data_IF_037274630562
#
_entry.id   IF_037274630562
#
_cell.length_a   1.000
_cell.length_b   1.000
_cell.length_c   1.000
_cell.angle_alpha   90.00
_cell.angle_beta   90.00
_cell.angle_gamma   90.00
#
_symmetry.space_group_name_H-M   'P 1'
#
loop_
_entity.id
_entity.type
_entity.pdbx_description
1 polymer ?
#
# COMPACT_ATOMS: atom_id res chain seq x y z
N UNK A 1 -0.37 -33.44 6.05
CA UNK A 1 0.75 -33.76 6.31
C UNK A 1 1.53 -32.76 6.45
N UNK A 2 1.56 -32.03 5.04
CA UNK A 2 2.40 -31.01 4.75
C UNK A 2 2.75 -29.67 5.52
N UNK A 3 0.88 -29.34 5.71
CA UNK A 3 0.67 -28.05 6.71
C UNK A 3 0.83 -28.01 7.79
N UNK A 4 0.93 -29.18 8.73
CA UNK A 4 1.07 -29.71 10.33
C UNK A 4 2.72 -29.90 10.63
N UNK A 5 3.46 -29.81 9.51
CA UNK A 5 4.96 -29.97 9.46
C UNK A 5 5.89 -28.43 9.08
N UNK A 6 4.89 -27.22 8.59
CA UNK A 6 5.10 -26.05 8.29
C UNK A 6 4.30 -25.39 9.70
N UNK A 7 3.74 -25.51 9.98
CA UNK A 7 3.69 -24.84 11.37
C UNK A 7 4.51 -26.04 12.70
N UNK A 8 4.89 -26.68 12.43
CA UNK A 8 5.46 -26.97 13.60
C UNK A 8 7.30 -26.42 13.00
N UNK A 9 7.65 -26.50 11.86
CA UNK A 9 9.04 -25.62 11.47
C UNK A 9 8.79 -24.27 11.97
N UNK A 10 7.60 -23.38 12.01
CA UNK A 10 7.38 -22.15 12.68
C UNK A 10 7.45 -22.38 13.76
N UNK A 11 7.01 -23.38 14.75
CA UNK A 11 6.95 -23.26 16.10
C UNK A 11 8.51 -23.78 16.36
N UNK A 12 9.23 -24.36 15.87
CA UNK A 12 10.50 -24.79 16.51
C UNK A 12 11.72 -23.61 16.20
N UNK A 13 11.24 -22.40 15.08
CA UNK A 13 11.79 -21.50 14.76
C UNK A 13 11.36 -19.83 15.76
N UNK A 14 10.27 -20.32 16.24
CA UNK A 14 9.52 -19.17 17.24
C UNK A 14 10.75 -19.47 18.26
N UNK A 15 10.89 -20.74 18.67
CA UNK A 15 12.71 -21.04 19.55
C UNK A 15 13.38 -20.41 19.83
N UNK A 16 13.66 -19.91 18.47
CA UNK A 16 15.32 -19.23 18.09
C UNK A 16 14.83 -17.72 17.99
N UNK A 17 13.42 -16.99 18.02
CA UNK A 17 13.45 -15.55 18.31
C UNK A 17 13.44 -15.52 19.25
N UNK A 18 13.41 -16.39 20.39
CA UNK A 18 13.45 -16.23 21.91
C UNK A 18 14.76 -15.91 22.07
N UNK A 19 15.90 -17.01 21.64
CA UNK A 19 17.57 -16.87 21.99
C UNK A 19 17.37 -15.94 21.07
N UNK A 20 17.52 -14.76 20.42
CA UNK A 20 17.73 -13.31 19.73
C UNK A 20 17.55 -12.16 20.71
N UNK A 21 17.10 -12.51 21.88
CA UNK A 21 16.61 -11.57 23.29
C UNK A 21 18.28 -11.49 24.07
N UNK A 22 18.95 -12.44 23.34
CA UNK A 22 20.76 -12.81 24.21
C UNK A 22 21.54 -11.77 23.51
N UNK A 23 21.39 -11.55 22.66
CA UNK A 23 22.09 -10.58 21.37
C UNK A 23 21.92 -8.94 21.28
N UNK A 24 20.78 -8.81 22.29
CA UNK A 24 20.74 -7.01 22.31
C UNK A 24 21.36 -6.62 23.63
N UNK A 25 22.45 -5.89 23.63
CA UNK A 25 22.81 -4.79 24.40
C UNK A 25 22.40 -4.61 25.54
N UNK A 26 22.43 -4.78 27.16
CA UNK A 26 21.31 -4.13 28.29
C UNK A 26 21.47 -2.88 28.52
N UNK A 27 21.32 -1.88 27.73
CA UNK A 27 21.05 -0.71 27.59
C UNK A 27 20.17 0.52 26.87
N UNK A 28 19.53 -0.46 26.83
CA UNK A 28 18.18 0.21 26.06
C UNK A 28 16.65 0.09 26.49
N UNK A 29 16.05 0.78 27.14
CA UNK A 29 14.90 0.25 27.86
C UNK A 29 13.35 -0.03 26.57
N UNK A 30 13.41 -1.13 26.65
CA UNK A 30 12.70 -1.80 25.39
C UNK A 30 10.95 -1.23 25.90
N UNK A 31 10.70 -0.37 24.91
CA UNK A 31 9.49 -0.03 25.01
C UNK A 31 8.83 -0.92 23.93
N UNK A 32 8.56 -1.87 24.19
CA UNK A 32 7.59 -2.86 23.53
C UNK A 32 6.46 -2.27 22.48
N UNK A 33 7.11 -1.70 21.54
CA UNK A 33 5.95 -1.09 20.95
C UNK A 33 5.54 -1.94 19.48
N UNK A 34 3.94 -2.23 19.48
CA UNK A 34 3.42 -3.15 18.55
C UNK A 34 3.06 -2.56 17.09
N UNK A 35 2.83 -3.23 16.17
CA UNK A 35 2.02 -2.20 15.08
C UNK A 35 1.65 -3.38 13.73
N UNK A 36 1.27 -2.66 13.03
CA UNK A 36 -0.38 -2.89 11.98
C UNK A 36 -0.08 -2.86 10.42
N UNK A 37 -0.91 -3.19 9.55
CA UNK A 37 -1.07 -2.83 8.37
C UNK A 37 -2.58 -3.44 8.04
N UNK A 38 -3.43 -2.10 7.65
CA UNK A 38 -4.74 -2.16 7.54
C UNK A 38 -4.86 -1.89 6.60
N UNK A 39 -6.26 -2.89 5.77
CA UNK A 39 -7.16 -2.35 4.50
C UNK A 39 -8.17 -0.97 5.32
N UNK A 40 -8.70 -0.27 5.18
CA UNK A 40 -9.72 0.56 5.57
C UNK A 40 -10.85 -0.53 6.12
N UNK A 41 -10.24 -0.70 7.52
CA UNK A 41 -11.45 -0.72 8.87
C UNK A 41 -11.37 0.37 9.53
N UNK A 42 -12.75 0.63 9.23
CA UNK A 42 -13.11 2.54 10.11
C UNK A 42 -13.17 2.02 11.89
N UNK A 43 -11.59 2.12 12.30
CA UNK A 43 -11.03 2.32 13.64
C UNK A 43 -12.12 2.81 14.93
N UNK A 44 -12.71 2.69 15.77
CA UNK A 44 -13.48 3.39 16.38
C UNK A 44 -12.35 4.46 17.20
N UNK A 45 -11.75 5.88 16.65
CA UNK A 45 -11.05 7.02 17.50
C UNK A 45 -11.98 6.40 18.92
N UNK A 46 -11.30 6.74 19.66
CA UNK A 46 -11.57 7.58 21.09
C UNK A 46 -12.62 8.78 20.98
N UNK A 47 -13.96 8.88 21.34
CA UNK A 47 -14.65 9.83 21.22
C UNK A 47 -14.50 10.48 22.79
N UNK A 48 -13.92 11.81 22.87
CA UNK A 48 -13.47 12.44 23.89
C UNK A 48 -14.35 13.71 24.15
N UNK A 49 -15.42 13.87 23.03
CA UNK A 49 -16.19 15.16 23.38
C UNK A 49 -16.95 14.60 22.48
N UNK A 50 -18.27 15.29 22.87
CA UNK A 50 -20.22 14.88 22.04
C UNK A 50 -20.74 16.20 22.67
N UNK A 51 -20.75 17.34 22.44
CA UNK A 51 -21.93 18.59 22.90
C UNK A 51 -22.19 19.58 21.27
N UNK A 52 -23.42 19.64 21.83
CA UNK A 52 -23.78 20.50 20.35
C UNK A 52 -23.19 20.11 18.72
N UNK A 53 -23.61 19.17 18.54
CA UNK A 53 -23.03 18.97 17.50
C UNK A 53 -21.45 18.79 17.33
N UNK A 54 -20.38 18.95 17.73
CA UNK A 54 -19.35 18.67 17.79
C UNK A 54 -18.63 17.45 18.19
N UNK A 55 -17.84 16.87 17.88
CA UNK A 55 -17.37 15.81 18.10
C UNK A 55 -15.97 15.70 18.20
N UNK A 56 -14.97 15.48 18.64
CA UNK A 56 -13.28 15.32 19.15
C UNK A 56 -13.20 14.05 19.60
N UNK A 57 -12.39 12.85 18.09
CA UNK A 57 -11.91 12.11 18.60
C UNK A 57 -10.14 11.69 18.50
N UNK A 58 -10.25 11.00 19.89
CA UNK A 58 -8.55 10.51 19.70
C UNK A 58 -8.19 9.61 19.13
N UNK A 59 -7.03 9.49 18.22
CA UNK A 59 -6.81 8.92 17.03
C UNK A 59 -5.36 8.01 17.37
N UNK A 60 -5.14 6.87 17.53
CA UNK A 60 -3.57 6.27 18.10
C UNK A 60 -4.17 4.85 16.77
N UNK A 61 -2.80 4.70 15.99
CA UNK A 61 -2.60 4.00 15.26
C UNK A 61 -0.99 3.26 15.27
N UNK A 62 -0.81 2.13 16.14
CA UNK A 62 0.50 2.28 16.07
C UNK A 62 1.42 0.55 15.43
N UNK A 63 2.02 0.81 14.56
CA UNK A 63 2.16 -0.77 13.43
C UNK A 63 3.94 -0.86 13.62
N UNK A 64 4.28 -2.28 14.02
CA UNK A 64 5.74 -3.03 14.06
C UNK A 64 5.55 -4.00 13.12
N UNK A 65 7.00 -4.30 12.47
CA UNK A 65 7.32 -5.61 11.71
C UNK A 65 8.53 -6.02 12.36
N UNK A 66 8.71 -7.46 12.67
CA UNK A 66 9.94 -7.93 12.13
C UNK A 66 10.18 -8.73 11.48
N UNK A 67 11.23 -8.77 10.14
CA UNK A 67 10.93 -9.24 9.19
C UNK A 67 12.31 -9.91 8.69
N UNK A 68 12.52 -11.07 8.11
CA UNK A 68 13.80 -11.30 7.77
C UNK A 68 13.77 -11.85 6.40
N UNK A 69 14.87 -11.74 5.44
CA UNK A 69 15.09 -12.31 4.09
C UNK A 69 16.57 -13.18 4.27
N UNK A 70 16.24 -14.51 3.49
CA UNK A 70 17.23 -15.02 3.22
C UNK A 70 18.39 -14.79 2.11
N UNK A 71 17.56 -14.03 1.44
CA UNK A 71 18.71 -13.21 0.42
C UNK A 71 18.26 -11.63 -0.11
N UNK A 72 19.38 -11.54 0.08
CA UNK A 72 19.55 -9.86 -0.36
C UNK A 72 19.19 -9.18 -1.86
N UNK A 73 18.86 -7.73 -2.15
CA UNK A 73 18.92 -7.66 -3.32
C UNK A 73 19.83 -6.50 -4.18
N UNK A 74 20.30 -6.49 -4.78
CA UNK A 74 21.12 -5.02 -6.01
C UNK A 74 20.63 -3.96 -6.02
N UNK A 75 18.44 -3.42 -5.36
CA UNK A 75 17.74 -2.52 -5.83
C UNK A 75 18.78 -1.12 -5.47
N UNK A 76 19.45 -0.51 -4.33
CA UNK A 76 19.97 0.45 -4.08
C UNK A 76 21.58 0.31 -4.13
N UNK A 77 21.99 -0.83 -4.41
CA UNK A 77 23.41 -1.14 -4.78
C UNK A 77 24.52 -1.25 -3.46
N UNK A 78 23.63 -1.06 -2.13
CA UNK A 78 24.00 -0.87 -0.65
C UNK A 78 24.01 -2.37 -0.16
N UNK A 79 23.84 -3.29 -0.36
CA UNK A 79 23.66 -4.67 0.08
C UNK A 79 24.83 -5.38 -0.53
N UNK A 80 24.48 -6.43 0.48
CA UNK A 80 26.15 -7.69 -0.36
C UNK A 80 25.34 -8.84 -0.33
N UNK A 81 25.96 -9.73 -1.02
CA UNK A 81 25.31 -11.52 -0.91
C UNK A 81 24.84 -11.52 0.77
N UNK A 82 23.90 -12.45 0.89
CA UNK A 82 23.45 -12.95 2.01
C UNK A 82 22.15 -12.49 2.73
N UNK A 83 21.95 -12.62 3.79
CA UNK A 83 20.58 -12.42 4.83
C UNK A 83 20.71 -10.83 4.91
N UNK A 84 19.28 -10.26 5.42
CA UNK A 84 18.70 -8.99 6.44
C UNK A 84 18.07 -9.84 7.16
N UNK A 85 17.93 -9.09 8.45
CA UNK A 85 17.28 -9.37 9.64
C UNK A 85 17.07 -7.85 9.84
N UNK A 86 15.52 -7.24 10.18
CA UNK A 86 15.03 -5.86 10.51
C UNK A 86 14.05 -5.58 11.10
N UNK A 87 13.79 -4.74 11.31
CA UNK A 87 12.54 -4.17 12.59
C UNK A 87 11.99 -2.89 11.94
N UNK A 88 10.72 -2.94 11.65
CA UNK A 88 10.46 -1.27 11.28
C UNK A 88 9.00 -1.43 12.04
N UNK A 89 8.83 -0.12 12.42
CA UNK A 89 7.94 0.31 12.79
C UNK A 89 7.31 1.66 12.96
N UNK A 90 5.96 2.36 13.54
CA UNK A 90 5.47 3.72 13.43
C UNK A 90 4.39 3.75 14.61
N UNK A 91 4.61 4.70 15.08
CA UNK A 91 3.11 5.19 15.69
C UNK A 91 2.18 6.63 14.68
N UNK A 92 1.20 6.18 14.54
CA UNK A 92 0.41 8.13 14.28
C UNK A 92 -0.68 8.08 15.41
N UNK A 93 -0.62 9.36 15.68
CA UNK A 93 -1.47 9.59 16.73
C UNK A 93 -2.12 11.59 16.66
N UNK A 94 -2.95 11.84 17.23
CA UNK A 94 -3.46 12.82 16.50
C UNK A 94 -5.14 13.14 17.11
N UNK A 95 -5.60 14.27 16.26
CA UNK A 95 -6.81 14.13 17.10
C UNK A 95 -8.00 14.25 15.49
N UNK A 96 -9.13 14.48 15.60
CA UNK A 96 -9.89 14.26 14.15
C UNK A 96 -11.35 15.09 14.73
N UNK A 97 -12.19 15.95 14.26
CA UNK A 97 -13.13 16.76 14.60
C UNK A 97 -14.57 17.02 13.34
N UNK A 98 -15.26 16.64 13.99
CA UNK A 98 -16.40 17.08 13.00
C UNK A 98 -17.26 17.87 13.79
N UNK A 99 -17.75 18.77 12.88
CA UNK A 99 -19.02 20.33 13.51
C UNK A 99 -20.34 19.65 12.80
N UNK A 100 -21.05 19.16 13.71
CA UNK A 100 -22.50 19.47 12.59
C UNK A 100 -23.27 20.88 12.60
N UNK A 101 -23.40 21.23 11.24
CA UNK A 101 -24.17 22.44 11.01
C UNK A 101 -25.55 22.00 10.37
N UNK A 102 -25.97 23.45 9.94
CA UNK A 102 -27.51 23.35 9.46
C UNK A 102 -27.78 22.13 8.13
N UNK A 103 -29.10 22.09 8.29
CA UNK A 103 -29.21 20.77 6.47
C UNK A 103 -28.11 19.68 7.19
N UNK A 104 -27.91 19.01 8.73
CA UNK A 104 -26.92 18.26 8.24
C UNK A 104 -25.71 18.28 7.75
N UNK A 105 -25.29 19.35 7.30
CA UNK A 105 -23.84 19.94 6.64
C UNK A 105 -23.36 19.46 7.81
N UNK A 106 -21.57 19.39 7.64
CA UNK A 106 -20.80 18.87 8.26
C UNK A 106 -18.97 20.14 7.56
N UNK A 107 -18.62 20.45 9.07
CA UNK A 107 -17.14 20.70 9.01
C UNK A 107 -16.56 19.45 9.59
N UNK A 108 -14.99 19.26 9.18
CA UNK A 108 -14.40 18.10 9.23
C UNK A 108 -12.85 18.46 8.93
N UNK A 109 -12.16 17.50 10.23
CA UNK A 109 -10.99 18.05 10.11
C UNK A 109 -10.17 16.90 10.47
N UNK A 110 -8.72 16.48 10.62
CA UNK A 110 -7.94 15.96 11.34
C UNK A 110 -6.61 16.43 11.53
N UNK A 111 -5.39 16.84 12.66
CA UNK A 111 -4.19 16.56 12.92
C UNK A 111 -3.70 15.23 13.44
N UNK A 112 -2.69 14.53 12.64
CA UNK A 112 -2.35 13.90 13.16
C UNK A 112 -0.75 14.08 12.99
N UNK A 113 0.50 13.81 13.82
CA UNK A 113 1.77 13.23 13.62
C UNK A 113 2.05 11.58 13.65
N UNK A 114 3.20 11.10 12.64
CA UNK A 114 3.46 10.25 12.49
C UNK A 114 5.09 9.91 12.87
N UNK A 115 5.62 9.04 14.09
CA UNK A 115 6.79 8.69 14.17
C UNK A 115 7.08 7.39 13.35
N UNK A 116 8.10 7.37 13.13
CA UNK A 116 8.68 6.10 11.96
C UNK A 116 9.80 5.69 12.56
N UNK A 117 10.04 4.17 12.54
CA UNK A 117 11.92 3.86 12.79
C UNK A 117 11.95 2.79 11.67
N UNK A 118 13.34 2.22 11.57
CA UNK A 118 13.81 1.27 11.17
C UNK A 118 14.68 0.62 12.13
N UNK A 119 15.06 -0.72 12.28
CA UNK A 119 16.39 -0.93 13.18
C UNK A 119 16.66 -2.59 12.57
N UNK A 120 17.99 -2.63 12.84
CA UNK A 120 18.46 -3.77 12.60
C UNK A 120 19.55 -3.91 11.00
N UNK A 121 19.56 -5.02 10.08
CA UNK A 121 20.30 -4.43 9.23
C UNK A 121 19.74 -3.78 7.62
N UNK A 122 18.38 -2.86 8.27
CA UNK A 122 17.68 -2.27 6.90
C UNK A 122 17.17 -3.60 6.01
N UNK A 123 16.27 -2.95 5.36
CA UNK A 123 15.49 -4.05 4.57
C UNK A 123 16.53 -4.90 3.17
N UNK A 124 16.07 -5.61 3.24
CA UNK A 124 16.67 -6.83 1.81
C UNK A 124 17.13 -6.21 0.46
N UNK A 125 16.19 -4.80 0.34
CA UNK A 125 16.06 -4.21 -0.90
C UNK A 125 17.81 -2.71 -0.82
N UNK A 126 17.70 -2.64 0.83
CA UNK A 126 18.84 -1.47 0.92
C UNK A 126 18.55 0.15 1.16
N UNK A 127 16.69 -0.34 0.58
CA UNK A 127 16.01 0.89 0.90
C UNK A 127 16.11 1.71 2.34
N UNK A 128 15.98 1.05 3.32
CA UNK A 128 16.39 1.11 4.36
C UNK A 128 17.77 1.05 4.94
N UNK A 129 18.36 1.32 5.80
CA UNK A 129 19.77 0.98 6.77
C UNK A 129 19.96 0.77 7.93
N UNK A 130 18.37 0.27 8.55
CA UNK A 130 18.54 0.35 10.35
C UNK A 130 18.98 1.17 10.86
N UNK A 131 18.64 2.46 10.91
CA UNK A 131 19.18 3.31 11.58
C UNK A 131 18.13 4.69 11.54
N UNK A 132 16.95 4.27 10.88
CA UNK A 132 15.81 5.80 10.48
C UNK A 132 15.52 6.26 11.98
N UNK A 133 15.04 7.01 12.06
CA UNK A 133 13.81 7.61 13.13
C UNK A 133 13.41 8.84 12.57
N UNK A 134 12.23 8.84 12.62
CA UNK A 134 11.30 10.58 12.44
C UNK A 134 9.73 10.72 12.84
N UNK A 135 10.21 12.15 13.10
CA UNK A 135 8.34 12.46 13.43
C UNK A 135 8.36 13.52 12.73
N UNK A 136 6.84 13.52 11.91
CA UNK A 136 6.30 14.24 10.54
C UNK A 136 4.70 14.26 11.32
N UNK A 137 4.10 15.54 10.81
CA UNK A 137 3.39 15.70 10.75
C UNK A 137 2.51 14.79 9.19
N UNK A 138 1.63 14.12 9.49
CA UNK A 138 0.98 13.13 8.93
C UNK A 138 -0.09 13.29 7.87
N UNK A 139 -1.52 14.22 9.18
CA UNK A 139 -2.60 14.32 8.96
C UNK A 139 -2.47 16.32 8.83
N UNK A 140 -3.29 17.04 8.45
CA UNK A 140 -3.34 18.66 8.64
C UNK A 140 -4.67 18.77 7.40
N UNK A 141 -5.88 18.55 7.94
CA UNK A 141 -6.73 19.27 6.79
C UNK A 141 -8.18 19.27 7.38
N UNK A 142 -8.44 20.10 6.51
CA UNK A 142 -10.22 20.30 6.73
C UNK A 142 -10.82 20.70 5.60
N UNK A 143 -12.52 19.97 5.84
CA UNK A 143 -13.19 19.51 4.74
C UNK A 143 -14.52 20.36 5.28
N UNK A 144 -15.07 20.47 4.24
CA UNK A 144 -17.19 20.99 4.69
C UNK A 144 -18.10 19.58 3.56
N UNK A 145 -19.27 18.60 3.80
CA UNK A 145 -19.68 18.56 3.24
C UNK A 145 -21.49 19.01 3.13
N UNK A 146 -21.88 18.96 2.61
CA UNK A 146 -23.14 19.67 2.25
C UNK A 146 -24.68 19.42 2.92
N UNK A 147 -24.39 17.68 3.55
CA UNK A 147 -25.28 16.97 4.01
C UNK A 147 -26.75 17.23 3.50
N UNK A 148 -27.77 17.68 3.42
CA UNK A 148 -29.03 17.52 3.03
C UNK A 148 -28.96 19.14 2.37
N UNK A 149 -28.25 19.94 2.62
CA UNK A 149 -28.85 21.03 1.72
C UNK A 149 -28.90 21.21 0.30
N UNK A 150 -28.55 20.13 -0.45
CA UNK A 150 -28.46 20.09 -1.83
C UNK A 150 -28.93 19.04 -2.20
N UNK A 151 -30.36 18.92 -2.07
CA UNK A 151 -31.31 17.32 -2.18
C UNK A 151 -31.25 16.90 -3.43
N UNK A 152 -31.21 17.55 -4.36
CA UNK A 152 -30.97 17.51 -5.59
C UNK A 152 -29.61 16.84 -6.24
N UNK A 153 -28.63 16.48 -5.09
CA UNK A 153 -27.22 16.46 -5.25
C UNK A 153 -27.15 15.06 -4.71
N UNK A 154 -28.17 14.56 -3.78
CA UNK A 154 -27.63 13.71 -2.79
C UNK A 154 -27.22 14.06 -1.45
N UNK A 155 -27.40 13.33 -0.52
CA UNK A 155 -26.65 13.59 0.78
C UNK A 155 -25.28 13.49 0.48
N UNK A 156 -24.29 14.53 1.38
CA UNK A 156 -23.15 14.84 0.98
C UNK A 156 -22.63 15.22 -0.45
N UNK A 157 -23.78 15.79 -1.41
CA UNK A 157 -23.75 15.82 -2.92
C UNK A 157 -22.44 17.02 -3.47
N UNK A 158 -22.08 17.86 -2.13
CA UNK A 158 -20.63 18.08 -2.46
C UNK A 158 -19.96 18.38 -1.33
N UNK A 159 -18.59 17.60 -1.85
CA UNK A 159 -17.86 17.32 -0.19
C UNK A 159 -16.29 18.29 -0.52
N UNK A 160 -15.66 19.02 -0.22
CA UNK A 160 -14.63 19.87 -0.49
C UNK A 160 -13.97 19.88 1.12
N UNK A 161 -12.58 19.55 0.56
CA UNK A 161 -10.83 19.34 1.54
C UNK A 161 -9.80 20.14 0.74
N UNK A 162 -9.54 20.51 1.64
CA UNK A 162 -7.97 20.79 1.32
C UNK A 162 -6.66 21.09 2.84
N UNK A 163 -5.74 20.52 2.15
CA UNK A 163 -4.42 20.51 3.28
C UNK A 163 -3.66 19.32 2.77
N UNK A 164 -3.20 18.79 3.95
CA UNK A 164 -2.12 17.46 4.10
C UNK A 164 -3.29 16.48 4.23
N UNK A 165 -3.06 15.67 3.70
CA UNK A 165 -4.09 14.08 3.62
C UNK A 165 -3.36 13.04 2.69
N UNK A 166 -4.04 11.81 3.13
CA UNK A 166 -3.56 10.71 1.71
C UNK A 166 -4.92 11.06 0.92
N UNK A 167 -4.82 10.74 -0.69
CA UNK A 167 -5.82 10.58 -1.65
C UNK A 167 -5.55 9.27 -1.78
N UNK A 168 -7.39 8.63 -2.75
CA UNK A 168 -6.74 6.93 -3.30
C UNK A 168 -8.19 7.98 -4.44
N UNK A 169 -7.73 7.05 -5.43
CA UNK A 169 -8.30 6.64 -6.70
C UNK A 169 -9.07 5.34 -7.22
N UNK A 170 -10.12 4.66 -7.01
CA UNK A 170 -10.64 3.70 -6.86
C UNK A 170 -10.30 2.32 -6.26
N UNK A 171 -9.37 1.63 -6.81
CA UNK A 171 -9.02 0.57 -6.02
C UNK A 171 -7.27 0.97 -5.41
N UNK A 172 -6.90 2.26 -5.79
CA UNK A 172 -5.35 2.27 -6.06
C UNK A 172 -4.41 1.93 -7.09
N UNK A 173 -4.66 1.62 -8.01
CA UNK A 173 -4.33 1.28 -9.29
C UNK A 173 -3.38 2.35 -9.43
N UNK A 174 -3.92 3.54 -9.55
CA UNK A 174 -3.46 4.92 -9.90
C UNK A 174 -2.68 5.76 -9.01
N UNK A 175 -3.57 6.12 -8.07
CA UNK A 175 -3.27 6.45 -6.33
C UNK A 175 -4.08 6.08 -5.33
N UNK A 176 -3.26 5.87 -4.51
CA UNK A 176 -3.48 4.97 -3.27
C UNK A 176 -2.36 5.90 -2.20
N UNK A 177 -1.60 7.34 -2.39
CA UNK A 177 -1.40 7.83 -1.31
C UNK A 177 -0.02 7.93 -1.69
N UNK A 178 0.93 8.80 -1.30
CA UNK A 178 2.54 8.87 -1.11
C UNK A 178 3.37 8.27 -0.60
N UNK A 179 3.40 6.90 -1.14
CA UNK A 179 3.84 5.76 -0.04
C UNK A 179 5.19 5.23 0.25
N UNK A 180 6.23 5.96 -0.66
CA UNK A 180 7.54 5.48 -0.70
C UNK A 180 8.67 5.89 0.24
N UNK A 181 8.65 5.57 1.35
CA UNK A 181 9.08 5.74 2.53
C UNK A 181 10.59 5.46 2.99
N UNK A 182 11.22 5.67 1.58
CA UNK A 182 12.81 5.55 2.02
C UNK A 182 13.14 6.01 3.46
N UNK A 183 14.53 5.45 3.62
CA UNK A 183 15.14 5.78 4.86
C UNK A 183 16.38 6.49 4.49
N UNK A 184 18.01 6.25 5.61
CA UNK A 184 18.75 7.24 5.07
C UNK A 184 19.65 6.96 4.06
N UNK A 185 19.66 6.04 3.19
CA UNK A 185 20.42 5.52 2.33
C UNK A 185 20.79 7.03 1.13
N UNK A 186 21.89 7.29 1.03
CA UNK A 186 22.61 8.20 0.40
C UNK A 186 22.73 8.00 -1.15
N UNK A 187 21.95 9.13 -1.88
CA UNK A 187 22.10 9.01 -3.21
C UNK A 187 22.31 10.18 -4.18
N UNK A 188 23.33 10.64 -3.46
CA UNK A 188 23.74 12.57 -3.18
C UNK A 188 22.71 13.34 -2.87
N UNK A 189 21.59 12.86 -2.54
CA UNK A 189 20.21 13.90 -2.10
C UNK A 189 19.87 13.15 -0.42
N UNK A 190 19.49 13.93 0.47
CA UNK A 190 18.50 12.98 1.40
C UNK A 190 17.51 13.01 1.28
N UNK A 191 16.67 11.71 0.90
CA UNK A 191 15.36 11.11 0.42
C UNK A 191 15.05 11.15 1.82
N UNK A 192 15.35 10.50 2.56
CA UNK A 192 14.74 10.29 4.11
C UNK A 192 13.40 10.72 4.13
N UNK A 193 12.33 9.73 4.29
CA UNK A 193 11.15 9.87 4.92
C UNK A 193 11.17 9.28 6.36
N UNK A 194 11.68 8.53 6.79
CA UNK A 194 11.76 8.28 8.04
C UNK A 194 12.06 6.41 8.48
N UNK A 195 11.77 5.65 7.22
CA UNK A 195 11.93 4.56 7.28
C UNK A 195 10.59 3.74 7.45
N UNK A 196 10.50 2.85 8.16
CA UNK A 196 9.27 1.77 7.81
C UNK A 196 8.96 1.70 6.13
N UNK A 197 9.67 1.29 5.81
CA UNK A 197 9.90 1.09 3.98
C UNK A 197 8.28 0.10 4.00
N UNK A 198 8.56 -0.84 4.37
CA UNK A 198 7.30 -2.25 3.80
C UNK A 198 6.03 -1.76 4.34
N UNK A 199 5.97 -1.11 5.68
CA UNK A 199 4.55 -0.27 6.78
C UNK A 199 4.56 0.76 6.37
N UNK A 200 4.90 1.51 5.01
CA UNK A 200 4.61 2.74 4.22
C UNK A 200 3.82 3.31 5.47
N UNK A 201 4.57 4.12 6.55
CA UNK A 201 4.10 5.21 7.39
C UNK A 201 3.58 6.33 7.38
N UNK A 202 3.91 6.73 6.48
CA UNK A 202 3.65 8.02 5.73
C UNK A 202 2.93 7.85 4.03
N UNK A 203 1.92 8.53 4.34
CA UNK A 203 1.06 8.26 2.67
C UNK A 203 -0.03 9.47 2.45
N UNK A 204 0.46 10.24 3.13
CA UNK A 204 -0.13 11.57 3.00
C UNK A 204 0.81 12.53 1.62
N UNK A 205 0.12 13.44 0.25
CA UNK A 205 0.44 14.49 -0.06
C UNK A 205 0.56 15.62 0.61
N UNK A 206 1.38 15.97 0.88
CA UNK A 206 2.14 17.07 1.18
C UNK A 206 1.19 18.71 1.37
N UNK A 207 0.15 18.45 -0.03
CA UNK A 207 -0.86 19.47 -0.39
C UNK A 207 -1.85 19.11 -1.07
N UNK A 208 -3.11 19.16 -0.77
CA UNK A 208 -4.32 18.70 -1.37
C UNK A 208 -5.64 19.40 -1.30
N UNK A 209 -5.90 19.48 -2.65
CA UNK A 209 -7.18 19.98 -2.96
C UNK A 209 -8.24 19.29 -4.03
N UNK A 210 -9.29 18.97 -3.12
CA UNK A 210 -10.31 17.71 -3.55
C UNK A 210 -11.87 18.46 -3.08
N UNK A 211 -12.71 18.57 -4.94
CA UNK A 211 -13.70 18.84 -4.57
C UNK A 211 -14.40 17.48 -5.11
N UNK A 212 -15.52 17.24 -4.25
CA UNK A 212 -16.58 15.96 -5.01
C UNK A 212 -18.03 16.60 -4.87
N UNK A 213 -18.13 15.91 -6.19
CA UNK A 213 -19.91 15.97 -6.23
C UNK A 213 -20.58 14.73 -6.78
N UNK A 214 -21.76 14.97 -6.33
CA UNK A 214 -22.60 13.40 -6.22
C UNK A 214 -22.29 12.97 -5.34
N UNK A 215 -23.47 12.23 -4.39
CA UNK A 215 -23.86 11.67 -3.09
C UNK A 215 -22.70 9.88 -3.60
N UNK A 216 -23.17 9.45 -2.32
CA UNK A 216 -22.55 7.88 -2.66
C UNK A 216 -22.49 7.10 -3.64
N UNK A 217 -24.22 6.98 -4.14
CA UNK A 217 -24.72 6.28 -5.42
C UNK A 217 -25.12 7.20 -6.56
N UNK A 218 -25.18 6.38 -7.43
CA UNK A 218 -25.50 7.42 -9.00
C UNK A 218 -24.24 8.02 -9.24
N UNK A 219 -24.54 9.25 -10.26
CA UNK A 219 -23.48 9.35 -10.80
C UNK A 219 -22.19 10.35 -9.94
N UNK A 220 -21.11 10.69 -9.89
CA UNK A 220 -20.17 11.27 -8.90
C UNK A 220 -19.26 11.66 -9.91
N UNK A 221 -18.39 12.53 -9.30
CA UNK A 221 -16.64 13.08 -9.83
C UNK A 221 -16.09 13.75 -8.33
N UNK A 222 -14.97 13.58 -9.03
CA UNK A 222 -14.31 14.36 -7.78
C UNK A 222 -12.98 14.95 -8.85
N UNK A 223 -12.77 16.61 -8.27
CA UNK A 223 -11.62 17.18 -9.33
C UNK A 223 -10.76 16.96 -7.91
N UNK A 224 -9.39 17.11 -8.18
CA UNK A 224 -8.47 16.55 -7.54
C UNK A 224 -7.18 17.14 -7.81
N UNK A 225 -6.38 18.14 -6.88
CA UNK A 225 -5.09 18.58 -6.87
C UNK A 225 -4.62 18.17 -6.04
N UNK A 226 -3.05 17.79 -6.08
CA UNK A 226 -2.28 17.25 -5.31
C UNK A 226 -1.15 17.77 -5.60
N UNK A 227 0.05 17.73 -4.51
CA UNK A 227 1.73 18.06 -4.52
C UNK A 227 1.82 17.12 -3.23
N UNK A 228 3.08 16.35 -3.69
CA UNK A 228 3.81 15.46 -3.37
C UNK A 228 5.54 16.48 -2.50
N UNK A 229 5.88 16.11 -1.36
CA UNK A 229 7.03 16.93 -0.78
C UNK A 229 8.04 15.79 -0.94
N UNK A 230 7.82 14.21 -1.58
CA UNK A 230 8.45 13.35 -1.84
C UNK A 230 9.58 12.82 -2.55
N UNK A 231 10.97 13.36 -2.17
CA UNK A 231 11.96 13.29 -3.11
C UNK A 231 12.07 11.97 -3.57
N UNK A 232 11.55 10.91 -3.15
CA UNK A 232 11.79 9.62 -4.11
C UNK A 232 10.65 9.47 -4.87
N UNK A 233 9.35 10.69 -5.07
CA UNK A 233 8.60 11.06 -6.02
C UNK A 233 9.09 11.88 -6.72
N UNK A 234 10.46 11.99 -6.98
CA UNK A 234 10.51 13.78 -7.25
C UNK A 234 9.55 15.09 -7.24
N UNK A 235 9.20 14.81 -6.03
CA UNK A 235 8.13 16.05 -5.32
C UNK A 235 6.74 16.38 -6.40
N UNK A 236 6.39 15.40 -7.22
CA UNK A 236 5.67 15.36 -8.27
C UNK A 236 4.32 16.23 -8.03
N UNK A 237 3.96 17.16 -8.56
CA UNK A 237 2.52 17.99 -8.70
C UNK A 237 1.70 17.09 -9.77
N UNK A 238 -0.06 17.11 -9.49
CA UNK A 238 -0.68 16.41 -10.05
C UNK A 238 -1.76 17.00 -10.22
N UNK A 239 -2.65 16.75 -11.45
CA UNK A 239 -4.16 17.00 -10.99
C UNK A 239 -5.08 15.79 -11.50
N UNK A 240 -5.87 15.95 -11.25
CA UNK A 240 -7.05 14.67 -11.75
C UNK A 240 -8.29 15.12 -11.53
N UNK A 241 -8.68 14.16 -12.27
CA UNK A 241 -10.65 14.12 -12.35
C UNK A 241 -11.06 12.73 -12.35
N UNK A 242 -12.14 12.74 -11.87
CA UNK A 242 -12.83 11.35 -11.89
C UNK A 242 -14.11 11.48 -12.28
N UNK A 243 -14.70 10.34 -12.84
CA UNK A 243 -16.29 10.29 -13.13
C UNK A 243 -16.97 8.95 -13.13
N UNK A 244 -17.63 8.35 -12.20
CA UNK A 244 -18.05 7.65 -12.04
C UNK A 244 -19.73 7.13 -11.56
N UNK A 245 -20.39 5.93 -12.00
CA UNK A 245 -21.78 5.87 -12.19
C UNK A 245 -21.73 4.45 -10.94
N UNK A 246 -22.17 4.84 -9.52
CA UNK A 246 -22.00 3.83 -8.65
C UNK A 246 -23.36 3.40 -8.57
N UNK A 247 -23.46 2.00 -8.52
CA UNK A 247 -24.71 1.33 -7.83
C UNK A 247 -24.67 -0.05 -6.65
N UNK A 248 -25.48 -0.49 -6.61
CA UNK A 248 -25.22 -1.36 -5.31
C UNK A 248 -24.56 -2.78 -6.17
N UNK A 249 -24.61 -3.34 -7.32
CA UNK A 249 -23.98 -4.29 -7.84
C UNK A 249 -22.61 -3.37 -9.09
N UNK A 250 -22.42 -2.75 -8.88
CA UNK A 250 -21.48 -2.05 -10.27
C UNK A 250 -20.95 -0.69 -10.13
N UNK A 251 -19.41 -0.39 -9.93
CA UNK A 251 -19.02 0.66 -10.36
C UNK A 251 -18.68 0.87 -11.56
N UNK A 252 -18.59 1.72 -12.43
CA UNK A 252 -17.99 2.16 -13.64
C UNK A 252 -17.29 3.37 -13.11
N UNK A 253 -16.04 3.38 -13.83
CA UNK A 253 -14.95 4.86 -13.70
C UNK A 253 -14.43 5.49 -14.59
N UNK A 254 -14.40 6.60 -15.30
CA UNK A 254 -13.45 7.00 -15.53
C UNK A 254 -12.10 7.86 -14.76
N UNK A 255 -11.28 8.47 -15.38
CA UNK A 255 -10.10 8.91 -14.71
C UNK A 255 -9.11 9.90 -15.97
N UNK A 256 -8.73 10.91 -15.27
CA UNK A 256 -7.90 11.77 -16.31
C UNK A 256 -6.95 12.17 -15.07
N UNK A 257 -5.46 12.23 -15.38
CA UNK A 257 -4.26 12.76 -14.48
C UNK A 257 -3.62 13.56 -15.21
N UNK A 258 -3.32 14.33 -15.06
CA UNK A 258 -2.10 15.43 -15.52
C UNK A 258 -1.16 15.78 -14.96
N UNK A 259 0.18 15.45 -15.28
CA UNK A 259 1.65 16.10 -14.60
C UNK A 259 1.65 17.56 -15.04
N UNK A 260 1.73 18.42 -13.65
CA UNK A 260 1.97 19.77 -13.80
C UNK A 260 3.13 20.27 -13.27
N UNK A 261 3.96 19.62 -12.49
CA UNK A 261 5.26 20.19 -12.05
C UNK A 261 5.87 18.37 -11.20
N UNK A 262 7.17 18.76 -11.62
CA UNK A 262 8.17 17.61 -11.08
C UNK A 262 9.47 18.53 -10.75
N UNK A 263 10.23 17.52 -9.70
CA UNK A 263 11.74 18.31 -9.80
C UNK A 263 12.60 17.81 -10.20
N UNK A 264 13.30 18.65 -11.50
CA UNK A 264 13.84 18.13 -12.12
C UNK A 264 15.27 17.06 -11.92
N UNK A 265 15.92 17.98 -10.83
CA UNK A 265 17.16 17.50 -10.23
C UNK A 265 17.00 15.86 -9.69
N UNK A 266 15.84 16.03 -8.72
CA UNK A 266 15.70 14.86 -8.59
C UNK A 266 14.71 13.82 -9.53
N UNK A 267 14.39 14.49 -10.19
CA UNK A 267 14.17 13.26 -11.77
C UNK A 267 15.36 12.46 -12.48
N UNK A 268 16.26 13.53 -13.12
CA UNK A 268 17.66 12.84 -13.20
C UNK A 268 18.42 12.25 -12.55
N UNK A 269 18.74 12.34 -10.74
CA UNK A 269 19.51 12.06 -10.04
C UNK A 269 18.85 10.64 -9.64
N UNK A 270 17.42 10.40 -9.30
CA UNK A 270 16.86 8.82 -9.45
C UNK A 270 16.23 8.16 -10.15
N UNK A 271 16.91 8.78 -11.88
CA UNK A 271 16.69 7.92 -12.56
C UNK A 271 15.04 7.81 -13.24
N UNK A 272 13.87 8.55 -12.48
CA UNK A 272 12.49 8.63 -12.70
C UNK A 272 12.07 8.91 -14.17
N UNK A 273 10.56 8.91 -14.30
CA UNK A 273 10.12 9.49 -15.67
C UNK A 273 9.71 10.82 -15.43
N UNK A 274 9.96 11.55 -15.99
CA UNK A 274 9.24 12.99 -16.30
C UNK A 274 7.52 12.61 -16.18
N UNK A 275 7.24 13.10 -15.56
CA UNK A 275 5.50 13.18 -15.34
C UNK A 275 5.23 14.55 -15.64
N UNK A 276 5.77 15.85 -16.06
CA UNK A 276 5.35 17.00 -16.69
C UNK A 276 4.66 16.69 -17.81
N UNK A 277 3.40 17.48 -17.97
CA UNK A 277 2.37 16.97 -19.22
C UNK A 277 2.49 15.77 -19.23
N UNK A 278 2.40 14.95 -18.38
CA UNK A 278 2.19 13.55 -19.01
C UNK A 278 0.67 13.34 -18.60
N UNK A 279 0.13 13.27 -19.75
CA UNK A 279 -1.61 12.47 -19.60
C UNK A 279 -1.96 10.97 -19.30
N UNK A 280 -2.53 10.35 -17.88
CA UNK A 280 -3.22 9.36 -18.05
C UNK A 280 -4.20 9.21 -18.08
N UNK A 281 -4.98 8.56 -19.08
CA UNK A 281 -6.37 8.24 -18.50
C UNK A 281 -7.06 6.97 -18.39
N UNK A 282 -7.73 6.39 -17.80
CA UNK A 282 -7.98 5.21 -17.14
C UNK A 282 -9.90 4.99 -17.10
N UNK A 283 -9.91 3.92 -17.37
CA UNK A 283 -11.54 3.07 -17.07
C UNK A 283 -11.47 1.89 -16.17
N UNK A 284 -12.60 2.40 -15.47
CA UNK A 284 -11.95 0.92 -14.38
C UNK A 284 -14.03 0.25 -14.23
N UNK A 285 -13.39 -0.91 -14.12
CA UNK A 285 -15.04 -1.23 -13.65
C UNK A 285 -15.00 -2.42 -12.78
N UNK A 286 -15.90 -2.51 -11.86
CA UNK A 286 -16.49 -3.71 -10.64
C UNK A 286 -17.83 -3.94 -10.88
N UNK A 287 -18.09 -4.85 -10.81
CA UNK A 287 -19.34 -5.92 -11.04
C UNK A 287 -19.61 -7.10 -10.47
N UNK A 288 -20.59 -7.35 -9.94
CA UNK A 288 -21.03 -8.89 -9.28
C UNK A 288 -21.92 -9.44 -10.56
N UNK A 289 -22.58 -9.28 -11.02
CA UNK A 289 -23.06 -9.50 -12.73
C UNK A 289 -24.38 -10.65 -11.79
N UNK A 290 -24.80 -9.65 -10.42
CA UNK A 290 -26.19 -10.11 -10.25
C UNK A 290 -25.79 -11.15 -8.75
N UNK A 291 -24.64 -11.97 -9.02
CA UNK A 291 -24.19 -12.69 -8.29
C UNK A 291 -23.58 -12.07 -6.67
N UNK A 292 -24.17 -12.45 -5.56
CA UNK A 292 -23.83 -11.64 -4.59
C UNK A 292 -22.23 -12.27 -3.76
N UNK A 293 -21.87 -13.51 -4.54
CA UNK A 293 -20.91 -14.32 -4.21
C UNK A 293 -19.65 -13.80 -5.36
N UNK A 294 -19.77 -13.11 -6.72
CA UNK A 294 -18.93 -13.22 -6.99
C UNK A 294 -18.26 -11.08 -7.68
N UNK A 295 -17.23 -11.06 -7.71
CA UNK A 295 -16.53 -10.18 -7.49
C UNK A 295 -15.80 -10.14 -8.90
N UNK A 296 -15.98 -9.05 -10.14
CA UNK A 296 -15.17 -8.83 -11.42
C UNK A 296 -14.76 -7.78 -11.35
N UNK A 297 -13.42 -7.68 -11.21
CA UNK A 297 -12.84 -6.16 -11.72
C UNK A 297 -11.88 -6.14 -12.84
N UNK A 298 -11.71 -4.75 -12.78
CA UNK A 298 -10.46 -4.45 -13.98
C UNK A 298 -10.54 -2.80 -14.26
N UNK A 299 -9.19 -2.28 -14.75
CA UNK A 299 -9.00 -0.90 -14.89
C UNK A 299 -7.80 -1.18 -15.83
N UNK A 300 -7.93 -0.26 -16.47
CA UNK A 300 -7.38 -0.04 -18.14
C UNK A 300 -6.59 1.27 -18.18
N UNK A 301 -5.22 1.50 -18.20
CA UNK A 301 -4.85 3.16 -17.87
C UNK A 301 -3.39 3.18 -19.38
N UNK A 302 -3.85 4.15 -19.82
CA UNK A 302 -3.25 4.39 -21.21
C UNK A 302 -2.43 5.89 -20.70
N UNK A 303 -1.10 6.13 -20.67
CA UNK A 303 -0.51 6.87 -20.76
C UNK A 303 0.56 7.07 -21.75
N UNK A 304 0.24 9.09 -21.96
CA UNK A 304 1.10 9.69 -23.19
C UNK A 304 1.99 10.80 -22.33
N UNK A 305 3.18 10.84 -22.90
CA UNK A 305 4.17 11.44 -22.13
C UNK A 305 5.24 12.04 -23.21
N UNK A 306 5.76 13.22 -23.06
CA UNK A 306 6.88 13.70 -23.99
C UNK A 306 7.74 12.67 -24.62
N UNK A 307 8.01 11.55 -23.45
CA UNK A 307 9.39 10.82 -23.51
C UNK A 307 9.15 9.02 -23.85
N UNK A 308 7.66 9.23 -23.22
CA UNK A 308 7.33 7.75 -23.55
C UNK A 308 5.92 7.46 -24.09
N UNK A 309 5.60 7.91 -25.35
CA UNK A 309 4.32 7.39 -26.14
C UNK A 309 3.62 5.92 -25.88
N UNK A 310 2.24 5.95 -25.83
CA UNK A 310 1.42 5.03 -25.60
C UNK A 310 1.99 3.99 -24.70
N UNK A 311 2.09 4.33 -23.64
CA UNK A 311 2.30 3.56 -22.06
C UNK A 311 1.25 2.57 -21.95
N UNK A 312 0.81 1.60 -21.56
CA UNK A 312 0.03 1.19 -20.80
C UNK A 312 0.04 0.35 -19.94
N UNK A 313 -0.88 0.04 -18.78
CA UNK A 313 -1.78 -0.88 -17.62
C UNK A 313 -2.40 -1.55 -17.55
N UNK A 314 -2.77 -2.28 -17.16
CA UNK A 314 -4.48 -2.88 -16.99
C UNK A 314 -4.06 -4.51 -15.95
N UNK A 315 -5.30 -4.36 -15.98
CA UNK A 315 -5.71 -6.11 -14.91
C UNK A 315 -6.79 -6.35 -14.95
N UNK A 316 -7.08 -7.62 -14.89
CA UNK A 316 -8.40 -8.01 -14.84
C UNK A 316 -8.26 -8.91 -13.78
N UNK A 317 -9.42 -9.47 -13.10
CA UNK A 317 -9.55 -10.17 -11.88
C UNK A 317 -10.72 -10.13 -11.82
N UNK A 318 -11.28 -11.45 -11.19
CA UNK A 318 -12.43 -12.63 -10.93
C UNK A 318 -12.20 -13.21 -9.30
N UNK A 319 -13.30 -12.86 -8.48
CA UNK A 319 -13.00 -13.23 -6.90
C UNK A 319 -14.58 -14.01 -6.62
N UNK A 320 -14.49 -15.15 -6.53
CA UNK A 320 -15.37 -16.02 -5.66
C UNK A 320 -15.48 -16.18 -4.16
N UNK A 321 -16.37 -16.27 -3.61
CA UNK A 321 -16.74 -16.49 -2.12
C UNK A 321 -17.58 -17.73 -1.85
N UNK A 322 -17.41 -18.80 -1.01
CA UNK A 322 -18.50 -19.25 -1.15
C UNK A 322 -19.17 -19.91 0.07
N UNK A 323 -20.29 -18.64 0.36
CA UNK A 323 -20.99 -18.21 1.53
C UNK A 323 -20.99 -19.22 2.45
N UNK A 324 -21.73 -20.41 1.29
CA UNK A 324 -22.55 -21.48 2.15
C UNK A 324 -22.08 -22.29 2.68
N UNK A 325 -20.25 -22.39 2.85
CA UNK A 325 -19.49 -23.15 3.57
C UNK A 325 -18.93 -22.69 4.69
N UNK A 326 -19.16 -23.19 5.64
CA UNK A 326 -18.92 -22.37 7.07
C UNK A 326 -17.63 -22.02 7.37
N UNK A 327 -16.43 -22.41 6.94
CA UNK A 327 -15.10 -21.44 7.05
C UNK A 327 -15.11 -20.24 5.53
N UNK A 328 -16.20 -20.25 4.98
CA UNK A 328 -16.57 -19.11 4.09
C UNK A 328 -15.14 -18.55 2.96
N UNK A 329 -14.99 -20.28 2.35
CA UNK A 329 -13.50 -19.89 1.43
C UNK A 329 -13.61 -18.76 0.18
N UNK A 330 -12.69 -18.24 0.03
CA UNK A 330 -12.58 -17.47 -1.05
C UNK A 330 -11.54 -17.75 -2.58
N UNK A 331 -11.75 -17.57 -3.68
CA UNK A 331 -11.07 -17.62 -4.78
C UNK A 331 -10.84 -16.77 -5.25
N UNK A 332 -9.68 -16.32 -5.79
CA UNK A 332 -9.22 -15.09 -6.30
C UNK A 332 -8.30 -15.37 -7.93
N UNK A 333 -8.36 -15.09 -8.82
CA UNK A 333 -7.75 -15.27 -10.09
C UNK A 333 -6.99 -13.72 -10.71
N UNK A 334 -6.26 -12.74 -10.95
CA UNK A 334 -6.06 -11.80 -11.91
C UNK A 334 -4.75 -11.97 -12.53
N UNK A 335 -5.06 -11.37 -13.88
CA UNK A 335 -4.22 -11.27 -14.76
C UNK A 335 -3.78 -9.66 -14.67
N UNK A 336 -2.64 -9.31 -14.77
CA UNK A 336 -2.34 -7.74 -14.63
C UNK A 336 -0.81 -7.92 -16.22
N UNK A 337 -0.80 -6.65 -16.14
CA UNK A 337 -0.09 -6.47 -17.13
C UNK A 337 0.68 -4.68 -17.53
N UNK A 338 1.88 -4.13 -17.31
CA UNK A 338 2.14 -3.31 -17.36
C UNK A 338 3.81 -2.91 -18.34
N UNK A 339 3.40 -1.99 -19.75
CA UNK A 339 4.17 -1.77 -20.87
C UNK A 339 5.73 -1.61 -20.23
N UNK A 340 6.43 -1.21 -20.77
CA UNK A 340 7.89 -1.49 -20.52
C UNK A 340 8.48 -0.28 -20.21
N UNK A 341 7.75 0.93 -20.07
CA UNK A 341 7.62 2.20 -20.21
C UNK A 341 6.72 3.30 -19.27
N UNK A 342 6.02 2.14 -18.53
CA UNK A 342 4.58 2.34 -17.90
C UNK A 342 5.54 3.06 -16.48
N UNK A 343 4.30 4.17 -16.23
CA UNK A 343 4.82 4.71 -15.14
C UNK A 343 3.88 4.42 -14.15
N UNK A 344 3.63 3.68 -13.07
CA UNK A 344 2.92 3.43 -12.15
C UNK A 344 2.74 4.51 -11.01
N UNK A 345 3.15 6.25 -11.67
CA UNK A 345 2.37 6.81 -10.45
C UNK A 345 2.26 6.91 -9.08
N UNK A 346 1.66 7.09 -7.94
CA UNK A 346 1.40 6.94 -6.85
C UNK A 346 0.69 5.58 -6.45
N UNK A 347 0.69 4.49 -7.13
CA UNK A 347 -0.28 3.40 -7.19
C UNK A 347 -0.15 2.54 -5.82
N UNK A 348 -0.97 1.70 -5.63
CA UNK A 348 -1.26 0.97 -4.53
C UNK A 348 -2.17 -0.23 -4.51
N UNK A 349 -2.87 -0.54 -3.52
CA UNK A 349 -4.26 -1.30 -3.74
C UNK A 349 -4.96 -1.58 -2.25
N UNK A 350 -6.13 -1.62 -2.14
CA UNK A 350 -7.35 -2.22 -1.23
C UNK A 350 -7.64 -3.66 -1.55
N UNK A 351 -7.21 -4.01 -2.70
CA UNK A 351 -7.80 -5.25 -3.06
C UNK A 351 -7.38 -6.68 -2.33
N UNK A 352 -6.37 -6.55 -2.03
CA UNK A 352 -5.60 -7.65 -1.21
C UNK A 352 -4.85 -7.68 -0.55
N UNK A 353 -4.20 -9.04 0.03
CA UNK A 353 -2.70 -8.80 1.00
C UNK A 353 -1.63 -8.08 0.41
N UNK A 354 -1.17 -7.70 1.29
CA UNK A 354 0.19 -7.13 0.97
C UNK A 354 0.13 -6.31 -0.18
N UNK A 355 1.64 -6.33 -1.24
CA UNK A 355 1.67 -5.73 -2.38
C UNK A 355 1.29 -6.18 -3.23
N UNK A 356 0.04 -6.11 -3.47
CA UNK A 356 -1.35 -6.86 -4.24
C UNK A 356 -0.90 -7.06 -5.72
N UNK A 357 -0.03 -6.58 -6.79
CA UNK A 357 -0.18 -6.95 -7.78
C UNK A 357 1.01 -7.69 -8.12
N UNK A 358 2.43 -7.87 -7.11
CA UNK A 358 3.77 -7.77 -7.35
C UNK A 358 4.77 -8.96 -6.60
N UNK A 359 3.36 -9.82 -5.40
CA UNK A 359 3.87 -10.56 -4.30
C UNK A 359 4.53 -9.65 -2.76
N UNK A 360 4.60 -10.48 -2.26
CA UNK A 360 5.35 -9.70 -0.67
C UNK A 360 7.19 -9.40 -0.94
N UNK A 361 7.41 -10.26 -1.68
CA UNK A 361 9.31 -10.13 -1.81
C UNK A 361 9.34 -9.26 -3.33
N UNK A 362 8.38 -10.25 -4.48
CA UNK A 362 8.89 -9.36 -5.52
C UNK A 362 8.72 -7.87 -5.64
N UNK A 363 7.26 -7.21 -5.17
CA UNK A 363 7.39 -5.87 -5.42
C UNK A 363 8.04 -4.79 -4.20
N UNK A 364 8.29 -5.98 -3.26
CA UNK A 364 9.29 -4.53 -2.22
C UNK A 364 10.57 -4.84 -2.16
N UNK A 365 11.26 -5.59 -2.83
CA UNK A 365 12.86 -5.95 -3.01
C UNK A 365 13.17 -6.84 -4.02
N UNK A 366 12.48 -7.49 -4.65
CA UNK A 366 13.39 -8.35 -5.55
C UNK A 366 13.09 -8.57 -7.22
N UNK A 367 11.93 -7.37 -7.31
CA UNK A 367 11.30 -7.04 -8.33
C UNK A 367 10.47 -8.55 -9.48
N UNK A 368 9.76 -8.13 -9.92
CA UNK A 368 8.86 -7.05 -10.91
C UNK A 368 8.66 -5.93 -10.13
N UNK A 369 9.22 -4.88 -10.47
CA UNK A 369 7.80 -3.87 -10.33
C UNK A 369 6.95 -2.93 -11.01
N UNK A 370 5.90 -2.45 -10.74
CA UNK A 370 4.78 -2.35 -12.10
C UNK A 370 4.78 -1.40 -12.93
N UNK A 371 6.22 -2.17 -13.93
CA UNK A 371 6.80 -1.69 -14.92
C UNK A 371 7.25 -3.00 -15.83
N UNK A 372 7.01 -2.94 -17.47
CA UNK A 372 7.60 -3.93 -18.34
C UNK A 372 6.97 -5.48 -17.68
N UNK A 373 6.28 -5.66 -17.05
CA UNK A 373 6.37 -6.91 -16.24
C UNK A 373 4.27 -7.76 -16.89
N UNK A 374 4.23 -8.96 -16.30
CA UNK A 374 3.30 -9.76 -16.47
C UNK A 374 3.38 -10.35 -15.32
N UNK A 375 1.44 -10.42 -14.75
CA UNK A 375 1.35 -11.22 -13.76
C UNK A 375 0.50 -11.84 -13.64
N UNK A 376 0.62 -13.08 -13.40
CA UNK A 376 -0.84 -13.90 -13.13
C UNK A 376 -0.53 -13.97 -11.82
N UNK A 377 -1.90 -14.00 -10.42
CA UNK A 377 -1.90 -14.13 -9.45
C UNK A 377 -3.03 -14.63 -9.36
N UNK A 378 -2.67 -16.30 -8.28
CA UNK A 378 -3.84 -16.72 -7.63
C UNK A 378 -3.50 -17.22 -6.05
N UNK A 379 -4.85 -16.49 -5.68
CA UNK A 379 -5.25 -16.68 -3.81
C UNK A 379 -6.04 -17.42 -3.91
N UNK A 380 -6.39 -17.90 -2.57
CA UNK A 380 -7.57 -18.75 -1.45
C UNK A 380 -7.32 -18.34 -0.34
N UNK A 381 -8.35 -18.59 -0.13
CA UNK A 381 -8.26 -17.86 1.76
C UNK A 381 -9.70 -18.47 2.39
N UNK A 382 -9.85 -18.92 3.59
CA UNK A 382 -10.94 -19.33 4.87
C UNK A 382 -10.59 -18.55 5.56
N UNK A 383 -11.70 -18.61 6.18
CA UNK A 383 -12.14 -17.89 8.07
C UNK A 383 -12.85 -18.84 8.78
N UNK A 384 -11.76 -19.64 9.61
CA UNK A 384 -12.34 -20.53 10.39
C UNK A 384 -13.01 -19.68 11.85
N UNK A 385 -13.02 -18.62 11.65
CA UNK A 385 -13.55 -17.48 12.74
C UNK A 385 -13.62 -16.42 11.69
N UNK A 386 -14.98 -15.38 12.30
CA UNK A 386 -15.06 -14.91 11.59
C UNK A 386 -14.09 -13.33 11.77
N UNK A 387 -13.25 -13.43 13.14
CA UNK A 387 -12.07 -12.92 13.33
C UNK A 387 -10.17 -13.11 12.60
N UNK A 388 -10.61 -14.25 11.99
CA UNK A 388 -8.98 -15.29 11.36
C UNK A 388 -9.24 -15.25 10.35
N UNK A 389 -8.49 -14.69 9.16
CA UNK A 389 -8.48 -15.16 8.06
C UNK A 389 -6.73 -16.30 7.69
N UNK A 390 -7.04 -17.04 7.22
CA UNK A 390 -5.98 -17.76 6.42
C UNK A 390 -5.75 -17.91 4.79
N UNK A 391 -5.03 -17.56 4.70
CA UNK A 391 -4.55 -17.71 3.32
C UNK A 391 -3.36 -18.12 2.49
N UNK A 392 -3.72 -18.30 1.27
CA UNK A 392 -2.13 -18.44 0.14
C UNK A 392 -2.48 -17.50 -0.83
N UNK A 393 -1.36 -17.20 -1.20
CA UNK A 393 -1.22 -16.56 -2.76
C UNK A 393 -0.15 -17.23 -3.49
N UNK A 394 -0.30 -17.54 -4.86
CA UNK A 394 0.77 -17.62 -5.91
C UNK A 394 0.86 -16.08 -6.90
N UNK A 395 2.00 -16.23 -7.83
CA UNK A 395 2.30 -15.43 -8.42
C UNK A 395 3.56 -16.21 -9.33
N UNK A 396 3.25 -15.49 -10.63
CA UNK A 396 3.82 -15.92 -11.65
C UNK A 396 4.28 -14.46 -12.74
N UNK A 397 5.67 -13.98 -12.52
CA UNK A 397 6.12 -12.76 -13.22
C UNK A 397 6.66 -13.19 -14.79
N UNK A 398 6.65 -12.51 -15.33
CA UNK A 398 7.49 -12.48 -16.61
C UNK A 398 7.59 -11.00 -17.36
N UNK A 399 9.29 -10.58 -17.19
CA UNK A 399 9.42 -9.26 -17.78
C UNK A 399 9.09 -9.74 -19.69
N UNK A 400 8.64 -8.11 -19.67
CA UNK A 400 8.42 -7.98 -21.15
C UNK A 400 9.82 -7.91 -22.03
N UNK A 401 10.11 -6.61 -22.00
CA UNK A 401 11.84 -6.95 -22.74
C UNK A 401 12.55 -6.81 -21.92
N UNK A 402 13.27 -8.01 -22.01
CA UNK A 402 14.81 -8.52 -21.62
C UNK A 402 16.09 -8.14 -22.10
N UNK A 403 15.74 -7.21 -22.92
CA UNK A 403 17.24 -6.89 -23.20
C UNK A 403 18.11 -5.99 -22.29
N UNK A 404 17.68 -5.44 -21.16
CA UNK A 404 18.26 -4.88 -19.95
C UNK A 404 18.30 -5.61 -18.71
N UNK A 405 17.11 -6.23 -18.51
CA UNK A 405 17.38 -6.68 -17.22
C UNK A 405 15.95 -7.99 -17.49
N UNK A 406 15.87 -9.16 -16.88
CA UNK A 406 15.21 -10.52 -16.51
C UNK A 406 14.69 -10.41 -15.18
N UNK A 407 13.79 -9.89 -14.42
CA UNK A 407 12.88 -10.17 -13.64
C UNK A 407 11.86 -11.13 -13.52
N UNK A 408 12.01 -11.84 -14.23
CA UNK A 408 10.60 -12.87 -14.09
C UNK A 408 11.31 -14.12 -13.26
N UNK A 409 10.23 -14.56 -12.33
CA UNK A 409 10.23 -15.15 -11.26
C UNK A 409 8.79 -15.44 -10.82
N UNK A 410 8.72 -16.51 -9.48
CA UNK A 410 7.55 -16.88 -9.09
C UNK A 410 7.50 -16.66 -7.65
N UNK A 411 6.17 -16.03 -6.77
CA UNK A 411 6.36 -16.14 -5.13
C UNK A 411 4.71 -17.20 -4.67
N UNK A 412 5.21 -17.63 -3.59
CA UNK A 412 4.07 -17.75 -3.14
C UNK A 412 4.20 -17.47 -1.31
N UNK A 413 3.01 -16.57 -1.27
CA UNK A 413 3.04 -15.96 0.45
C UNK A 413 2.01 -17.44 1.22
N UNK A 414 2.17 -17.31 1.98
CA UNK A 414 1.26 -18.11 3.04
C UNK A 414 0.80 -17.20 4.50
N UNK A 415 0.05 -16.77 4.65
CA UNK A 415 -0.34 -15.57 5.72
C UNK A 415 -1.51 -16.22 6.79
N UNK A 416 -1.60 -15.67 7.48
CA UNK A 416 -2.82 -15.29 8.57
C UNK A 416 -3.35 -13.61 8.45
N UNK A 417 -4.45 -13.64 8.72
CA UNK A 417 -4.83 -12.42 9.35
C UNK A 417 -5.73 -12.46 10.81
N UNK A 418 -5.11 -12.20 12.06
CA UNK A 418 -5.81 -12.17 12.80
C UNK A 418 -6.71 -10.86 13.80
N UNK A 419 -8.02 -10.13 13.47
CA UNK A 419 -8.42 -9.10 14.24
C UNK A 419 -8.76 -9.41 15.79
N UNK A 420 -8.31 -9.04 16.14
CA UNK A 420 -8.54 -9.29 18.26
C UNK A 420 -9.29 -7.82 18.62
N UNK A 421 -10.56 -8.47 18.92
CA UNK A 421 -11.43 -6.96 19.49
C UNK A 421 -11.72 -5.56 18.74
N UNK A 422 -11.81 -5.63 17.25
CA UNK A 422 -11.63 -4.73 16.59
C UNK A 422 -9.88 -3.59 16.62
N UNK A 423 -9.59 -4.21 17.77
CA UNK A 423 -8.48 -2.95 18.33
C UNK A 423 -6.45 -3.72 18.10
N UNK A 424 -6.68 -5.18 17.86
CA UNK A 424 -5.71 -5.69 17.64
C UNK A 424 -5.30 -6.47 16.33
N UNK A 425 -4.07 -6.24 16.35
CA UNK A 425 -4.65 -7.25 14.21
C UNK A 425 -2.50 -8.39 15.08
N UNK A 426 -2.61 -9.40 14.28
CA UNK A 426 -1.77 -10.02 14.41
C UNK A 426 -1.41 -10.58 13.03
N UNK A 427 -0.79 -10.19 12.02
CA UNK A 427 -0.97 -11.03 10.53
C UNK A 427 1.22 -11.77 10.29
N UNK A 428 1.46 -12.99 10.82
CA UNK A 428 2.53 -13.85 9.99
C UNK A 428 2.34 -14.01 8.60
N UNK A 429 3.56 -14.13 8.02
CA UNK A 429 3.42 -14.16 6.47
C UNK A 429 4.83 -14.99 6.22
N UNK A 430 4.86 -15.93 5.63
CA UNK A 430 5.98 -16.81 4.92
C UNK A 430 6.08 -16.51 3.32
N UNK A 431 7.19 -15.84 2.73
CA UNK A 431 6.50 -15.84 1.10
C UNK A 431 8.09 -16.70 0.37
N UNK A 432 8.15 -17.34 -0.18
CA UNK A 432 8.67 -18.61 -0.96
C UNK A 432 9.27 -17.57 -2.58
N UNK A 433 9.92 -16.98 -2.55
CA UNK A 433 10.99 -16.00 -3.98
C UNK A 433 11.54 -16.91 -4.50
N UNK A 434 11.34 -17.32 -6.54
CA UNK A 434 12.23 -17.91 -6.98
C UNK A 434 12.32 -16.77 -8.21
N UNK A 435 13.03 -16.22 -8.05
CA UNK A 435 13.87 -15.19 -9.17
C UNK A 435 14.51 -16.47 -10.25
N UNK A 436 13.97 -15.81 -11.51
CA UNK A 436 15.05 -16.75 -12.66
C UNK A 436 16.51 -16.32 -13.12
N UNK A 437 16.82 -15.14 -12.68
CA UNK A 437 18.13 -14.45 -12.73
C UNK A 437 18.56 -14.06 -11.66
N UNK A 438 19.77 -14.55 -10.80
CA UNK A 438 20.89 -13.71 -10.27
C UNK A 438 20.92 -11.93 -10.68
N UNK A 439 21.20 -11.01 -9.79
CA UNK A 439 22.05 -9.98 -9.89
C UNK A 439 23.07 -9.85 -11.45
N UNK A 440 24.07 -10.77 -11.23
CA UNK A 440 25.21 -11.28 -12.37
C UNK A 440 24.76 -11.78 -13.76
N UNK A 441 23.32 -12.12 -13.54
CA UNK A 441 22.35 -12.17 -15.11
C UNK A 441 21.46 -11.65 -15.23
N UNK A 442 21.30 -10.66 -14.70
CA UNK A 442 20.62 -9.53 -14.80
C UNK A 442 18.96 -9.42 -14.30
N UNK A 443 19.08 -10.09 -13.15
CA UNK A 443 17.84 -9.83 -12.18
C UNK A 443 18.47 -8.99 -10.81
N UNK A 444 18.18 -9.26 -10.06
CA UNK A 444 17.87 -8.43 -8.50
C UNK A 444 18.63 -8.96 -7.37
N UNK A 445 17.92 -10.35 -7.15
CA UNK A 445 19.29 -11.05 -5.86
C UNK A 445 20.45 -11.74 -6.33
N UNK A 446 20.85 -11.35 -5.31
CA UNK A 446 22.50 -11.07 -4.95
C UNK A 446 22.82 -12.52 -4.50
N UNK A 447 23.99 -13.30 -5.30
CA UNK A 447 24.50 -14.28 -5.00
C UNK A 447 24.10 -15.37 -6.37
N UNK A 448 22.93 -16.23 -6.34
CA UNK A 448 22.58 -17.17 -6.82
C UNK A 448 21.06 -16.97 -6.80
N UNK A 449 20.60 -16.83 -7.93
CA UNK A 449 19.22 -17.14 -8.09
C UNK A 449 18.36 -18.43 -7.58
N UNK A 450 18.89 -18.71 -6.24
CA UNK A 450 18.28 -19.56 -5.60
C UNK A 450 16.52 -18.99 -4.60
N UNK A 451 16.08 -20.07 -4.29
CA UNK A 451 14.40 -19.57 -3.63
C UNK A 451 15.20 -18.82 -2.52
N UNK A 452 14.50 -17.39 -2.31
CA UNK A 452 14.31 -16.65 -1.10
C UNK A 452 13.18 -16.84 -0.33
N UNK A 453 13.53 -17.59 1.20
CA UNK A 453 12.86 -17.84 2.06
C UNK A 453 12.68 -16.06 2.99
N UNK A 454 11.68 -15.98 2.76
CA UNK A 454 11.19 -14.37 3.30
C UNK A 454 10.02 -15.03 4.59
N UNK A 455 10.13 -14.18 5.53
CA UNK A 455 9.46 -14.39 6.89
C UNK A 455 9.10 -12.85 7.39
N UNK A 456 7.57 -12.07 7.67
CA UNK A 456 7.33 -11.20 8.85
C UNK A 456 6.14 -11.90 9.68
N UNK A 457 6.33 -10.73 10.92
CA UNK A 457 5.68 -10.83 11.95
C UNK A 457 5.36 -9.68 11.79
N UNK A 458 3.47 -8.96 11.31
CA UNK A 458 3.81 -7.42 12.07
C UNK A 458 2.04 -7.79 12.94
N UNK A 459 2.51 -7.18 13.69
CA UNK A 459 1.49 -7.16 14.77
C UNK A 459 0.81 -5.05 15.28
N UNK A 460 -0.16 -5.26 16.11
CA UNK A 460 -0.71 -3.38 15.67
C UNK A 460 -1.95 -3.30 16.57
N UNK A 461 -2.30 -2.11 16.77
CA UNK A 461 -3.08 -1.47 18.13
C UNK A 461 -3.83 -0.31 16.89
N UNK A 462 -4.86 -0.04 17.37
CA UNK A 462 -5.56 0.89 17.31
C UNK A 462 -6.82 1.36 18.25
N UNK A 463 -6.90 2.67 18.06
CA UNK A 463 -7.91 3.13 18.95
C UNK A 463 -8.24 4.63 18.51
#
# INVERSE_FOLDING_TARGET
>A
MVIVNLFKYFIDHLSEIQNMNKLIPQKVGVAILLPMVLTCMHLKAQEVYDNDGLKVNLNLEMVGAVLHSDQNYAVMGNKVEGNSSWSEGYAKYGTSLTQQLVGDSQLYGAFDLVSSATWGDGDAAGVTLGNEHKTNVENAYVGWKSGNLLPKMGTDGVDISIGKRSLQIGEGFLILGDMFNYGNVDLGENISRGGAYYLAARKSFAQTAKISLGGSEGVRSDLIWLKSNNKAQAKTELEAMTLEKVSDSSVWGLTWIHGLDQDEHLTELLGLKDRRDMDTVSIRFMNTLGYENLKISGEYAYQDSKQNKEENAWYVQGSWKFSDVVTKPSLTYRYSQFSEQYDPLFYGSNGGYGTWFQGEVAANYGGPFSSNTKVHYLSGSIFPREDLELGTAYYNFKTIDKSAYDYSGSEVDIYARWMIKEHYFISPLVGLFNPKKSSSEGGLQLGKADTNVYSQLILGVFF
#
